data_IF_682073819425
#
_entry.id   IF_682073819425
#
_cell.length_a   1.000
_cell.length_b   1.000
_cell.length_c   1.000
_cell.angle_alpha   90.00
_cell.angle_beta   90.00
_cell.angle_gamma   90.00
#
_symmetry.space_group_name_H-M   'P 1'
#
loop_
_entity.id
_entity.type
_entity.pdbx_description
1 polymer ?
#
# COMPACT_ATOMS: atom_id res chain seq x y z
N UNK A 1 -24.60 -29.30 -1.96
CA UNK A 1 -23.67 -28.76 -2.94
C UNK A 1 -22.73 -27.40 -2.27
N UNK A 2 -21.03 -28.02 -2.30
CA UNK A 2 -20.12 -26.94 -1.87
C UNK A 2 -20.33 -25.88 -2.50
N UNK A 3 -20.44 -24.50 -2.20
CA UNK A 3 -20.04 -23.47 -2.96
C UNK A 3 -18.85 -23.87 -3.05
N UNK A 4 -18.51 -23.33 -4.51
CA UNK A 4 -16.86 -23.27 -4.58
C UNK A 4 -16.14 -21.71 -3.70
N UNK A 5 -15.86 -22.06 -3.15
CA UNK A 5 -15.13 -21.21 -2.16
C UNK A 5 -14.01 -19.97 -2.67
N UNK A 6 -13.51 -21.14 -3.41
CA UNK A 6 -12.18 -20.12 -4.40
C UNK A 6 -12.67 -19.25 -5.36
N UNK A 7 -14.12 -19.62 -6.23
CA UNK A 7 -14.47 -18.73 -6.68
C UNK A 7 -14.72 -17.05 -5.88
N UNK A 8 -15.08 -17.16 -5.22
CA UNK A 8 -15.96 -15.89 -4.36
C UNK A 8 -14.48 -15.44 -4.41
N UNK A 9 -13.00 -15.56 -4.23
CA UNK A 9 -12.36 -14.56 -4.45
C UNK A 9 -11.85 -13.90 -5.59
N UNK A 10 -12.77 -14.34 -6.77
CA UNK A 10 -12.16 -14.34 -7.89
C UNK A 10 -13.17 -13.12 -8.58
N UNK A 11 -14.24 -13.15 -7.65
CA UNK A 11 -16.00 -12.27 -8.41
C UNK A 11 -15.40 -10.68 -8.25
N UNK A 12 -15.51 -10.27 -9.07
CA UNK A 12 -15.93 -8.19 -8.90
C UNK A 12 -16.88 -8.38 -8.26
N UNK A 13 -17.36 -7.42 -6.99
CA UNK A 13 -17.81 -6.98 -6.54
C UNK A 13 -18.52 -5.60 -7.20
N UNK A 14 -19.58 -5.33 -7.36
CA UNK A 14 -20.14 -3.99 -7.32
C UNK A 14 -19.98 -3.19 -5.96
N UNK A 15 -20.15 -1.94 -5.93
CA UNK A 15 -20.14 -1.27 -4.45
C UNK A 15 -21.00 -0.14 -4.76
N UNK A 16 -22.15 -0.11 -3.78
CA UNK A 16 -22.93 1.23 -3.44
C UNK A 16 -22.63 2.08 -3.29
N UNK A 17 -21.02 2.46 -2.97
CA UNK A 17 -20.98 3.40 -2.10
C UNK A 17 -20.97 4.83 -3.11
N UNK A 18 -21.48 5.90 -2.68
CA UNK A 18 -21.45 7.22 -3.37
C UNK A 18 -20.17 7.50 -4.24
N UNK A 19 -20.08 7.80 -5.53
CA UNK A 19 -19.02 8.43 -6.14
C UNK A 19 -18.19 9.75 -5.87
N UNK A 20 -19.00 10.70 -4.75
CA UNK A 20 -18.40 11.76 -4.61
C UNK A 20 -18.49 11.46 -2.94
N UNK A 21 -18.02 11.73 -1.93
CA UNK A 21 -17.94 11.57 -0.40
C UNK A 21 -17.27 12.90 -0.12
N UNK A 22 -18.20 13.75 0.77
CA UNK A 22 -17.75 14.75 1.35
C UNK A 22 -18.03 14.94 3.20
N UNK A 23 -16.67 15.34 3.76
CA UNK A 23 -16.59 15.48 4.99
C UNK A 23 -16.42 16.95 5.85
N UNK A 24 -17.00 17.25 6.54
CA UNK A 24 -17.00 18.64 6.91
C UNK A 24 -16.21 18.45 8.78
N UNK A 25 -15.27 19.51 8.76
CA UNK A 25 -15.27 19.17 9.99
C UNK A 25 -14.82 21.41 10.16
N UNK A 26 -16.44 21.60 10.91
CA UNK A 26 -16.41 22.59 11.43
C UNK A 26 -16.07 23.73 9.93
N UNK A 27 -15.72 24.39 9.77
CA UNK A 27 -15.17 25.48 8.20
C UNK A 27 -14.45 24.83 7.21
N UNK A 28 -13.70 23.71 7.68
CA UNK A 28 -12.79 22.92 6.33
C UNK A 28 -14.00 21.76 6.10
N UNK A 29 -14.04 21.51 4.65
CA UNK A 29 -14.70 20.88 3.42
C UNK A 29 -13.67 19.99 3.11
N UNK A 30 -13.50 18.34 2.89
CA UNK A 30 -12.84 17.76 2.48
C UNK A 30 -13.63 16.93 1.48
N UNK A 31 -13.28 16.89 0.10
CA UNK A 31 -13.61 16.31 -1.15
C UNK A 31 -13.07 15.25 -1.27
N UNK A 32 -13.58 14.00 -1.72
CA UNK A 32 -13.42 13.14 -1.87
C UNK A 32 -14.10 11.99 -3.70
N UNK A 33 -13.43 11.67 -4.38
CA UNK A 33 -14.02 11.01 -5.10
C UNK A 33 -13.34 9.54 -5.14
N UNK A 34 -14.36 8.50 -5.26
CA UNK A 34 -14.37 7.13 -5.77
C UNK A 34 -13.19 6.74 -6.82
N UNK A 35 -12.38 6.25 -6.30
CA UNK A 35 -11.69 5.33 -6.92
C UNK A 35 -12.35 4.26 -7.93
N UNK A 36 -12.06 4.28 -9.25
CA UNK A 36 -12.18 3.16 -10.00
C UNK A 36 -11.36 2.83 -11.39
N UNK A 37 -10.60 2.34 -11.89
CA UNK A 37 -9.87 2.05 -12.73
C UNK A 37 -10.45 1.18 -14.24
N UNK A 38 -10.35 1.81 -15.14
CA UNK A 38 -10.32 1.77 -16.56
C UNK A 38 -9.91 0.81 -17.00
N UNK A 39 -9.94 -0.62 -17.15
CA UNK A 39 -8.90 -1.80 -16.81
C UNK A 39 -9.33 -2.98 -18.15
N UNK A 40 -8.87 -3.12 -19.27
CA UNK A 40 -9.16 -4.20 -20.30
C UNK A 40 -10.00 -5.98 -19.78
N UNK A 41 -10.59 -6.04 -19.69
CA UNK A 41 -10.96 -7.58 -19.59
C UNK A 41 -10.37 -8.62 -19.72
N UNK A 42 -9.75 -9.70 -19.34
CA UNK A 42 -8.78 -10.27 -19.59
C UNK A 42 -9.65 -11.33 -20.33
N UNK A 43 -10.82 -11.63 -20.45
CA UNK A 43 -11.96 -12.30 -21.40
C UNK A 43 -12.42 -11.64 -22.42
N UNK A 44 -13.08 -9.95 -22.31
CA UNK A 44 -13.86 -9.94 -23.74
C UNK A 44 -12.86 -9.16 -24.66
N UNK A 45 -11.68 -8.21 -23.78
CA UNK A 45 -10.61 -7.10 -24.40
C UNK A 45 -11.48 -5.86 -24.23
N UNK A 46 -12.83 -5.67 -23.62
CA UNK A 46 -13.61 -4.70 -23.31
C UNK A 46 -13.00 -4.13 -22.31
N UNK A 47 -12.67 -2.19 -22.22
CA UNK A 47 -12.61 -1.71 -21.35
C UNK A 47 -13.64 -1.65 -20.15
N UNK A 48 -13.59 -2.29 -19.34
CA UNK A 48 -14.57 -2.20 -18.30
C UNK A 48 -13.59 -1.32 -16.95
N UNK A 49 -15.05 -0.58 -16.13
CA UNK A 49 -14.68 0.29 -15.02
C UNK A 49 -14.36 -0.74 -13.84
N UNK A 50 -13.38 -0.81 -12.79
CA UNK A 50 -13.42 -1.13 -11.42
C UNK A 50 -13.55 -0.51 -10.66
N UNK A 51 -13.36 -0.94 -9.44
CA UNK A 51 -13.74 -0.24 -7.95
C UNK A 51 -12.56 -1.53 -7.01
N UNK A 52 -12.86 -1.61 -6.14
CA UNK A 52 -11.91 -2.40 -4.98
C UNK A 52 -12.77 -3.98 -5.51
N UNK A 53 -11.89 -4.96 -5.62
CA UNK A 53 -12.24 -6.55 -5.84
C UNK A 53 -13.53 -6.56 -5.15
N UNK A 54 -13.03 -6.37 -3.68
CA UNK A 54 -13.70 -6.67 -2.16
C UNK A 54 -13.08 -5.71 -0.73
N UNK A 55 -13.64 -5.48 0.50
CA UNK A 55 -13.62 -5.13 1.03
C UNK A 55 -11.97 -6.55 1.89
N UNK A 56 -12.27 -6.65 3.33
CA UNK A 56 -10.99 -7.62 3.82
C UNK A 56 -11.13 -8.85 3.41
N UNK A 57 -12.92 -9.52 3.53
CA UNK A 57 -13.78 -10.86 3.03
C UNK A 57 -14.27 -10.62 1.93
N UNK A 58 -13.89 -11.71 0.83
CA UNK A 58 -15.16 -11.60 -0.08
C UNK A 58 -16.74 -11.58 0.35
N UNK A 59 -17.79 -10.90 -0.48
CA UNK A 59 -18.85 -10.60 0.06
C UNK A 59 -19.02 -9.24 0.88
N UNK A 60 -17.38 -8.70 1.11
CA UNK A 60 -17.81 -7.52 1.98
C UNK A 60 -17.50 -6.49 0.94
N UNK A 61 -18.24 -5.70 0.47
CA UNK A 61 -18.44 -4.53 -0.12
C UNK A 61 -17.38 -3.35 -0.14
N UNK A 62 -16.48 -2.81 -0.87
CA UNK A 62 -15.91 -1.43 -0.43
C UNK A 62 -15.22 -0.58 -1.91
N UNK A 63 -15.28 0.76 -0.90
CA UNK A 63 -14.51 1.31 -2.39
C UNK A 63 -13.45 2.28 -1.73
N UNK A 64 -12.23 2.68 -2.33
CA UNK A 64 -11.37 3.74 -2.08
C UNK A 64 -11.60 5.03 -2.35
N UNK A 65 -11.64 5.70 -1.73
CA UNK A 65 -11.98 7.11 -1.84
C UNK A 65 -10.62 7.93 -2.03
N UNK A 66 -10.40 9.00 -2.99
CA UNK A 66 -9.26 9.92 -3.70
C UNK A 66 -9.66 11.65 -3.11
N UNK A 67 -8.67 11.85 -1.78
CA UNK A 67 -9.04 13.60 -1.68
C UNK A 67 -8.29 14.04 -3.14
N UNK A 68 -9.41 14.92 -3.73
CA UNK A 68 -9.49 15.80 -4.79
C UNK A 68 -9.32 17.57 -4.56
N UNK A 69 -10.04 17.74 -2.93
CA UNK A 69 -10.22 18.95 -3.05
C UNK A 69 -10.36 19.25 -1.13
N UNK A 70 -9.32 19.81 -0.65
CA UNK A 70 -9.34 20.40 0.57
C UNK A 70 -8.29 19.22 1.21
N UNK A 71 -7.88 20.05 2.45
CA UNK A 71 -6.92 18.99 4.05
C UNK A 71 -7.21 19.48 4.43
N UNK A 72 -7.12 18.13 5.53
CA UNK A 72 -8.04 18.56 7.47
C UNK A 72 -6.99 18.79 8.28
N UNK A 73 -6.57 20.07 8.43
CA UNK A 73 -5.98 20.69 9.61
C UNK A 73 -6.41 20.74 10.77
N UNK A 74 -6.55 19.33 11.76
CA UNK A 74 -6.73 19.36 12.81
C UNK A 74 -6.03 18.97 13.84
N UNK A 75 -5.86 18.89 15.07
CA UNK A 75 -5.00 19.22 16.60
C UNK A 75 -3.38 18.73 15.81
N UNK A 76 -3.16 19.62 15.02
CA UNK A 76 -1.89 20.06 14.81
C UNK A 76 -1.36 18.95 13.30
N UNK A 77 -2.42 18.30 13.09
CA UNK A 77 -1.82 17.25 11.86
C UNK A 77 -2.54 17.77 10.60
N UNK A 78 -1.64 17.37 9.41
CA UNK A 78 -2.48 17.85 7.98
C UNK A 78 -2.00 16.37 6.96
N UNK A 79 -3.34 16.07 6.29
CA UNK A 79 -3.15 15.31 5.18
C UNK A 79 -1.86 15.56 4.22
N UNK A 80 -1.45 14.49 3.80
CA UNK A 80 -0.52 14.73 2.43
C UNK A 80 -2.37 15.75 1.27
N UNK A 81 -1.34 16.63 0.97
CA UNK A 81 -1.80 17.45 0.06
C UNK A 81 -2.48 16.63 -1.33
N UNK A 82 -3.92 17.25 -1.77
CA UNK A 82 -4.30 16.87 -3.15
C UNK A 82 -3.19 16.88 -4.21
N UNK A 83 -2.87 15.83 -5.02
CA UNK A 83 -1.51 15.95 -6.37
C UNK A 83 -0.44 15.33 -5.36
N UNK A 84 -0.47 15.14 -4.52
CA UNK A 84 0.78 14.48 -3.74
C UNK A 84 0.18 12.99 -3.47
N UNK A 85 -0.97 12.49 -3.61
CA UNK A 85 -1.78 11.07 -3.47
C UNK A 85 -0.32 9.93 -3.43
N UNK A 86 -0.35 9.09 -2.69
CA UNK A 86 -0.04 7.23 -2.94
C UNK A 86 -0.62 6.08 -3.38
N UNK A 87 -1.05 5.61 -2.29
CA UNK A 87 -1.66 4.32 -2.84
C UNK A 87 -3.13 5.10 -3.88
N UNK A 88 -4.12 5.62 -2.55
CA UNK A 88 -5.09 6.91 -3.16
C UNK A 88 -4.96 7.14 -4.51
N UNK A 89 -3.93 7.33 -5.18
CA UNK A 89 -4.04 8.03 -6.36
C UNK A 89 -3.42 7.17 -7.55
N UNK A 90 -3.06 5.59 -7.38
CA UNK A 90 -2.73 4.91 -8.64
C UNK A 90 -3.38 5.02 -9.66
N UNK A 91 -3.08 4.96 -10.85
CA UNK A 91 -3.99 5.71 -12.16
C UNK A 91 -3.54 4.24 -12.95
N UNK A 92 -4.24 3.85 -13.62
CA UNK A 92 -4.32 2.60 -14.50
C UNK A 92 -2.85 2.60 -15.63
N UNK A 93 -1.87 3.36 -15.53
CA UNK A 93 -0.30 3.48 -15.91
C UNK A 93 0.21 2.89 -14.70
N UNK A 94 -0.12 3.08 -13.40
CA UNK A 94 0.32 2.74 -12.55
C UNK A 94 0.25 1.53 -12.35
N UNK A 95 -0.66 0.78 -12.63
CA UNK A 95 -1.02 -0.51 -12.68
C UNK A 95 -0.86 -1.53 -13.74
N UNK A 96 0.51 -1.99 -13.31
CA UNK A 96 1.02 -2.48 -14.77
C UNK A 96 1.09 -3.14 -14.93
N UNK A 97 0.57 -4.72 -14.10
CA UNK A 97 -0.25 -5.74 -14.35
C UNK A 97 -1.46 -5.95 -13.41
N UNK A 98 -2.71 -5.84 -13.10
CA UNK A 98 -3.80 -5.90 -12.50
C UNK A 98 -3.40 -7.14 -11.84
N UNK A 99 -3.21 -8.27 -12.35
CA UNK A 99 -3.91 -8.99 -12.16
C UNK A 99 -4.43 -9.97 -11.63
N UNK A 100 -4.64 -10.65 -10.26
CA UNK A 100 -6.31 -10.82 -9.89
C UNK A 100 -6.67 -9.56 -9.30
N UNK A 101 -7.36 -8.38 -9.69
CA UNK A 101 -7.71 -7.67 -9.79
C UNK A 101 -7.55 -6.76 -7.49
N UNK A 102 -7.31 -5.75 -7.23
CA UNK A 102 -6.97 -5.54 -6.43
C UNK A 102 -8.17 -5.63 -4.86
N UNK A 103 -7.73 -6.39 -3.84
CA UNK A 103 -8.95 -5.87 -2.88
C UNK A 103 -8.27 -4.90 -1.70
N UNK A 104 -9.14 -4.25 -0.59
CA UNK A 104 -8.72 -3.58 -0.10
C UNK A 104 -7.07 -4.08 0.86
N UNK A 105 -7.15 -5.25 1.13
CA UNK A 105 -5.63 -5.59 2.21
C UNK A 105 -4.12 -5.75 0.94
N UNK A 106 -4.60 -6.04 -0.51
CA UNK A 106 -3.18 -5.82 -1.21
C UNK A 106 -2.90 -4.36 -1.17
N UNK A 107 -4.22 -3.23 -1.15
CA UNK A 107 -4.00 -1.52 -1.09
C UNK A 107 -2.74 -1.05 0.03
N UNK A 108 -4.11 -1.70 1.69
CA UNK A 108 -3.40 -1.13 3.26
C UNK A 108 -2.10 -1.99 2.94
N UNK A 109 -1.68 -3.10 2.66
CA UNK A 109 -0.62 -3.65 2.77
C UNK A 109 0.69 -3.05 2.82
N UNK A 110 0.44 -2.23 1.20
CA UNK A 110 1.28 -1.57 0.02
C UNK A 110 1.51 0.02 0.60
N UNK A 111 0.68 0.60 1.71
CA UNK A 111 0.07 1.89 2.20
C UNK A 111 1.30 1.88 3.58
N UNK A 112 0.51 0.44 4.62
CA UNK A 112 1.86 0.40 5.89
C UNK A 112 2.82 -0.19 5.25
N UNK A 113 3.60 -0.15 4.32
CA UNK A 113 4.75 -0.55 3.63
C UNK A 113 5.64 0.65 3.89
N UNK A 114 4.89 1.64 2.62
CA UNK A 114 5.22 2.75 2.98
C UNK A 114 5.36 3.75 4.17
N UNK A 115 4.30 3.53 4.77
CA UNK A 115 4.73 3.95 6.23
C UNK A 115 5.91 3.90 6.95
N UNK A 116 6.03 2.69 7.07
CA UNK A 116 7.31 1.95 7.73
C UNK A 116 8.33 2.91 6.82
N UNK A 117 8.29 2.77 5.48
CA UNK A 117 9.65 2.99 4.50
C UNK A 117 10.13 4.55 4.67
N UNK A 118 8.77 5.65 4.94
CA UNK A 118 9.43 6.72 5.26
C UNK A 118 10.22 6.91 6.22
N UNK A 119 11.07 6.51 7.08
CA UNK A 119 12.09 6.46 8.23
C UNK A 119 13.42 5.73 7.70
N UNK A 120 12.91 4.90 6.24
CA UNK A 120 13.94 4.02 5.93
C UNK A 120 14.81 4.31 4.61
N UNK A 121 14.92 5.46 3.89
CA UNK A 121 15.02 5.53 2.79
C UNK A 121 16.15 5.73 2.16
N UNK A 122 17.52 5.81 3.31
CA UNK A 122 18.75 6.09 2.64
C UNK A 122 19.47 4.94 1.97
N UNK A 123 19.55 3.66 1.69
CA UNK A 123 20.06 2.02 1.17
C UNK A 123 18.99 1.86 0.87
N UNK A 124 19.43 0.74 -0.30
CA UNK A 124 18.33 -0.03 -1.22
C UNK A 124 17.65 -0.96 0.57
N UNK A 125 16.34 -0.56 0.46
CA UNK A 125 15.43 -1.11 1.31
C UNK A 125 14.21 -2.25 0.46
N UNK A 126 13.98 -3.45 1.05
CA UNK A 126 12.33 -4.18 1.11
C UNK A 126 11.62 -4.16 2.18
N UNK A 127 10.25 -4.08 2.50
CA UNK A 127 9.60 -3.72 2.89
C UNK A 127 8.55 -4.50 2.87
N UNK A 128 8.16 -6.17 3.70
CA UNK A 128 7.36 -7.52 3.56
C UNK A 128 6.27 -7.03 4.43
N UNK A 129 5.15 -6.94 3.95
CA UNK A 129 4.19 -7.10 4.91
C UNK A 129 3.01 -8.24 4.65
N UNK A 130 1.90 -8.44 5.24
CA UNK A 130 0.84 -9.15 4.90
C UNK A 130 0.02 -8.99 6.03
N UNK A 131 -1.29 -8.78 5.42
CA UNK A 131 -2.36 -8.65 6.62
C UNK A 131 -2.09 -6.71 7.38
N UNK A 132 -1.62 -6.01 7.08
CA UNK A 132 -1.21 -4.91 7.26
C UNK A 132 -0.07 -5.06 8.69
N UNK A 133 0.64 -6.28 8.48
CA UNK A 133 1.65 -6.66 9.51
C UNK A 133 2.92 -6.77 8.89
N UNK A 134 4.14 -6.04 9.35
CA UNK A 134 5.46 -6.19 8.60
C UNK A 134 5.60 -7.69 9.08
N UNK A 135 6.13 -8.88 7.86
CA UNK A 135 6.88 -10.11 8.36
C UNK A 135 8.33 -9.45 7.98
N UNK A 136 8.83 -8.68 7.04
CA UNK A 136 10.35 -8.72 6.92
C UNK A 136 10.96 -7.25 6.18
N UNK A 137 11.34 -6.55 7.33
CA UNK A 137 12.17 -5.23 6.77
C UNK A 137 13.30 -4.91 6.26
N UNK A 138 14.15 -4.82 5.83
CA UNK A 138 15.80 -5.00 5.72
C UNK A 138 16.82 -4.07 4.72
N UNK A 139 17.37 -3.42 5.05
CA UNK A 139 18.36 -2.75 4.46
C UNK A 139 19.57 -4.31 3.81
N UNK A 140 19.17 -3.39 2.52
CA UNK A 140 20.68 -4.54 1.33
C UNK A 140 22.06 -3.23 0.69
N UNK A 141 22.72 -4.03 0.17
CA UNK A 141 24.22 -3.61 -0.51
C UNK A 141 23.01 -3.55 -2.15
N UNK A 142 22.16 -4.31 -2.23
CA UNK A 142 21.60 -4.06 -3.40
C UNK A 142 19.95 -4.36 -2.97
N UNK A 143 18.83 -4.48 -4.26
CA UNK A 143 17.69 -4.00 -3.70
C UNK A 143 17.51 -5.95 -3.84
N UNK A 144 18.27 -6.90 -4.19
CA UNK A 144 18.22 -8.35 -3.95
C UNK A 144 18.37 -8.64 -3.02
N UNK A 145 19.77 -8.09 -2.47
CA UNK A 145 20.28 -8.43 -1.14
C UNK A 145 19.07 -7.97 0.13
N UNK A 146 18.72 -6.95 -0.32
CA UNK A 146 17.42 -6.46 0.74
C UNK A 146 16.78 -7.41 0.51
N UNK A 147 15.75 -7.83 -0.28
CA UNK A 147 14.79 -8.88 -0.46
C UNK A 147 15.21 -9.85 0.20
N UNK A 148 16.56 -10.62 -0.28
CA UNK A 148 16.42 -12.06 0.21
C UNK A 148 16.14 -11.55 2.42
N UNK A 149 17.14 -10.69 2.27
CA UNK A 149 17.21 -10.51 4.33
C UNK A 149 15.82 -10.49 4.50
N UNK A 150 14.77 -9.66 4.11
CA UNK A 150 13.50 -9.22 4.26
C UNK A 150 12.77 -10.59 4.84
N UNK A 151 13.01 -11.18 3.50
CA UNK A 151 12.35 -12.35 3.10
C UNK A 151 12.24 -13.28 3.97
N UNK A 152 13.94 -13.78 4.49
CA UNK A 152 14.15 -14.51 5.36
C UNK A 152 13.92 -14.55 6.90
N UNK A 153 13.56 -12.71 7.11
CA UNK A 153 13.05 -12.52 8.36
C UNK A 153 11.72 -13.52 8.81
N UNK A 154 10.97 -13.84 8.26
CA UNK A 154 10.10 -14.72 7.93
C UNK A 154 9.33 -15.29 6.78
N UNK A 155 9.93 -16.48 6.17
CA UNK A 155 9.51 -16.63 4.88
C UNK A 155 8.13 -17.22 5.01
N UNK A 156 7.32 -17.91 6.25
CA UNK A 156 6.02 -18.46 6.07
C UNK A 156 5.42 -16.99 5.66
N UNK A 157 5.65 -16.35 6.57
CA UNK A 157 4.35 -15.26 6.47
C UNK A 157 4.99 -14.40 5.64
N UNK A 158 6.21 -14.30 4.64
CA UNK A 158 6.16 -13.70 3.74
C UNK A 158 5.47 -14.56 2.49
N UNK A 159 4.95 -15.55 2.39
CA UNK A 159 4.20 -15.80 1.36
C UNK A 159 2.86 -15.30 0.92
N UNK A 160 2.59 -15.35 -0.04
CA UNK A 160 1.65 -14.18 -0.52
C UNK A 160 1.32 -12.78 0.06
N UNK A 161 2.67 -12.23 1.15
CA UNK A 161 2.26 -10.93 1.27
C UNK A 161 2.57 -10.04 -0.17
N UNK A 162 2.67 -8.64 0.19
CA UNK A 162 2.97 -7.40 -0.63
C UNK A 162 4.44 -6.86 -0.15
N UNK A 163 5.62 -7.20 -1.38
CA UNK A 163 6.79 -6.01 -1.23
C UNK A 163 6.66 -4.96 -1.86
N UNK A 164 7.73 -4.05 -1.41
CA UNK A 164 7.63 -2.44 -1.59
C UNK A 164 8.93 -2.36 -1.54
N UNK A 165 9.43 -1.61 -2.43
CA UNK A 165 10.84 -1.47 -2.57
C UNK A 165 10.79 0.14 -2.93
N UNK A 166 12.15 0.65 -2.36
CA UNK A 166 12.22 2.02 -2.31
C UNK A 166 12.90 2.76 -3.58
N UNK A 167 13.68 1.62 -4.45
CA UNK A 167 14.13 2.16 -5.75
C UNK A 167 13.35 0.70 -7.15
N UNK A 168 13.91 1.27 -8.03
CA UNK A 168 13.71 0.37 -9.33
C UNK A 168 13.64 -0.70 -9.34
N UNK A 169 13.08 -1.21 -9.72
CA UNK A 169 13.32 -3.27 -9.17
C UNK A 169 14.07 -3.36 -10.63
N UNK A 170 15.19 -4.13 -10.72
CA UNK A 170 16.49 -4.48 -10.86
C UNK A 170 15.98 -5.86 -11.98
N UNK A 171 16.46 -6.48 -13.04
CA UNK A 171 16.64 -7.67 -13.21
C UNK A 171 16.91 -8.63 -11.52
N UNK A 172 18.20 -8.61 -11.38
CA UNK A 172 18.19 -9.57 -10.45
C UNK A 172 16.76 -9.70 -9.42
N UNK A 173 16.71 -8.77 -8.66
CA UNK A 173 15.61 -8.61 -7.75
C UNK A 173 14.21 -8.93 -8.39
N UNK A 174 13.90 -9.15 -9.46
CA UNK A 174 12.58 -9.45 -10.28
C UNK A 174 12.85 -10.76 -10.39
N UNK A 175 13.86 -11.53 -10.49
CA UNK A 175 13.88 -12.78 -10.52
C UNK A 175 14.01 -13.43 -9.00
N UNK A 176 14.87 -12.96 -8.16
CA UNK A 176 14.29 -13.66 -6.70
C UNK A 176 12.62 -13.12 -6.34
N UNK A 177 12.15 -11.88 -7.01
CA UNK A 177 10.41 -12.21 -6.38
C UNK A 177 9.97 -13.05 -7.65
N UNK A 178 9.91 -13.62 -8.83
CA UNK A 178 9.61 -14.47 -9.57
C UNK A 178 9.46 -15.60 -8.65
N UNK A 179 10.37 -16.07 -8.18
CA UNK A 179 10.84 -17.51 -7.21
C UNK A 179 9.90 -17.39 -6.56
N UNK A 180 9.42 -16.57 -5.68
CA UNK A 180 8.21 -16.67 -4.27
C UNK A 180 6.73 -16.33 -4.88
N UNK A 181 6.05 -16.83 -3.97
CA UNK A 181 4.62 -16.38 -4.31
C UNK A 181 4.10 -15.35 -3.69
N UNK A 182 4.19 -14.31 -4.30
CA UNK A 182 3.90 -12.72 -3.33
C UNK A 182 2.16 -12.53 -4.33
N UNK A 183 1.28 -11.82 -3.78
CA UNK A 183 0.24 -11.05 -4.45
C UNK A 183 0.33 -10.10 -4.78
N UNK A 184 1.54 -8.82 -4.53
CA UNK A 184 1.52 -7.33 -4.53
C UNK A 184 3.29 -7.12 -4.62
N UNK A 185 3.48 -6.90 -5.99
CA UNK A 185 5.30 -5.96 -5.95
C UNK A 185 4.87 -4.16 -6.10
N UNK A 186 5.26 -3.71 -5.40
CA UNK A 186 5.34 -2.33 -5.58
C UNK A 186 6.90 -1.57 -5.68
N UNK A 187 6.86 -0.47 -6.30
CA UNK A 187 8.22 -0.06 -6.46
C UNK A 187 7.88 1.51 -7.18
N UNK A 188 8.95 2.37 -6.83
CA UNK A 188 9.22 4.09 -7.56
C UNK A 188 9.05 3.33 -9.18
N UNK A 189 9.82 2.69 -9.45
CA UNK A 189 9.98 1.98 -10.97
C UNK A 189 10.37 0.75 -11.44
N UNK A 190 10.53 0.47 -12.35
CA UNK A 190 10.77 -1.25 -12.72
C UNK A 190 11.33 -1.01 -13.92
N UNK A 191 12.90 -1.26 -14.13
CA UNK A 191 14.14 -1.29 -14.79
C UNK A 191 13.12 -2.10 -16.10
N UNK A 192 14.39 -2.01 -17.46
CA UNK A 192 13.51 -2.61 -18.51
C UNK A 192 14.10 -4.03 -18.71
N UNK A 193 13.08 -4.45 -19.22
CA UNK A 193 12.63 -6.00 -18.83
C UNK A 193 12.40 -6.67 -17.92
N UNK A 194 12.16 -6.31 -16.68
CA UNK A 194 11.72 -6.36 -15.40
C UNK A 194 10.17 -7.34 -15.13
N UNK A 195 9.79 -6.21 -16.12
CA UNK A 195 7.92 -6.57 -15.72
C UNK A 195 7.87 -8.10 -16.14
N UNK A 196 8.45 -8.17 -18.04
CA UNK A 196 8.52 -9.62 -18.30
C UNK A 196 8.89 -10.58 -17.39
N UNK A 197 9.46 -10.74 -16.92
CA UNK A 197 9.91 -11.93 -15.82
C UNK A 197 9.07 -11.66 -14.54
N UNK A 198 8.32 -10.87 -13.85
CA UNK A 198 7.67 -10.51 -12.92
C UNK A 198 5.84 -11.20 -13.51
N UNK A 199 5.58 -10.87 -14.74
CA UNK A 199 4.60 -11.12 -15.40
C UNK A 199 4.16 -12.26 -15.45
N UNK A 200 5.34 -13.15 -16.10
CA UNK A 200 5.13 -14.63 -15.79
C UNK A 200 3.86 -15.47 -14.91
N UNK A 201 3.80 -13.81 -13.47
CA UNK A 201 2.78 -14.67 -12.42
C UNK A 201 1.86 -13.63 -12.75
N UNK A 202 0.54 -14.58 -13.45
CA UNK A 202 -0.44 -13.89 -14.29
C UNK A 202 -1.43 -13.26 -12.62
N UNK A 203 -1.22 -13.95 -11.66
CA UNK A 203 -1.94 -13.19 -10.57
C UNK A 203 -1.46 -12.08 -9.52
N UNK A 204 -0.13 -11.67 -10.04
CA UNK A 204 1.06 -10.88 -9.24
C UNK A 204 0.40 -9.83 -9.50
N UNK A 205 0.03 -8.44 -8.55
CA UNK A 205 0.30 -7.04 -8.63
C UNK A 205 1.41 -6.21 -8.84
N UNK A 206 1.41 -5.66 -10.28
CA UNK A 206 3.04 -4.94 -10.42
C UNK A 206 2.03 -3.85 -10.50
N UNK A 207 2.31 -2.44 -9.21
CA UNK A 207 1.90 -1.18 -8.62
C UNK A 207 3.36 -0.72 -9.14
N UNK A 208 3.67 0.48 -10.09
CA UNK A 208 4.59 1.35 -10.00
C UNK A 208 4.02 2.97 -8.76
N UNK A 209 4.75 3.32 -8.16
CA UNK A 209 4.41 4.20 -7.34
C UNK A 209 5.23 5.14 -7.14
N UNK A 210 5.66 6.22 -8.28
CA UNK A 210 6.77 7.13 -8.65
C UNK A 210 7.26 8.05 -7.83
N UNK A 211 6.17 8.03 -6.63
CA UNK A 211 6.01 9.52 -5.08
C UNK A 211 6.76 8.45 -4.05
N UNK A 212 7.05 7.36 -4.18
CA UNK A 212 7.75 6.28 -3.19
C UNK A 212 9.34 7.13 -2.60
N UNK A 213 10.07 8.10 -4.06
CA UNK A 213 11.01 8.73 -3.48
C UNK A 213 11.27 9.86 -2.60
N UNK A 214 10.29 10.77 -2.78
CA UNK A 214 9.90 11.35 -2.08
C UNK A 214 9.13 11.12 -0.16
N UNK A 215 8.83 9.56 0.16
CA UNK A 215 8.19 9.30 1.59
C UNK A 215 9.51 10.19 2.66
N UNK A 216 10.23 10.17 2.68
CA UNK A 216 11.19 10.89 3.74
C UNK A 216 11.28 12.33 4.02
N UNK A 217 10.18 12.97 3.21
CA UNK A 217 9.73 14.43 3.68
C UNK A 217 8.41 14.15 4.24
N UNK A 218 7.90 13.32 4.59
CA UNK A 218 6.41 12.80 5.29
C UNK A 218 7.48 11.98 6.65
N UNK A 219 8.09 11.91 6.82
CA UNK A 219 8.75 11.42 7.82
C UNK A 219 8.16 11.72 9.23
N UNK A 220 8.48 12.99 9.31
CA UNK A 220 8.20 13.89 10.37
C UNK A 220 6.62 14.99 10.77
N UNK A 221 6.14 14.12 9.50
CA UNK A 221 4.75 14.52 9.27
C UNK A 221 3.71 13.92 10.10
N UNK A 222 2.74 14.66 10.42
CA UNK A 222 1.47 13.93 11.27
C UNK A 222 0.46 13.86 9.94
N UNK A 223 -0.02 12.81 10.27
CA UNK A 223 -2.07 12.85 9.85
C UNK A 223 -2.83 12.57 10.63
N UNK A 224 -3.89 12.84 10.52
CA UNK A 224 -5.05 12.52 11.24
C UNK A 224 -5.21 10.97 10.96
N UNK A 225 -5.43 9.85 12.34
CA UNK A 225 -5.94 9.00 12.25
C UNK A 225 -7.52 8.76 12.88
N UNK A 226 -8.49 7.77 11.73
CA UNK A 226 -9.67 8.40 12.12
C UNK A 226 -10.35 6.49 12.69
N UNK A 227 -10.65 5.97 13.78
CA UNK A 227 -11.14 4.55 14.07
C UNK A 227 -13.25 4.86 13.89
N UNK A 228 -13.94 4.19 13.14
CA UNK A 228 -14.72 3.83 12.91
C UNK A 228 -15.00 2.94 14.06
N UNK A 229 -15.90 3.04 15.37
CA UNK A 229 -16.40 2.43 15.83
C UNK A 229 -17.83 1.49 15.71
N UNK A 230 -18.36 0.52 16.19
CA UNK A 230 -19.70 -0.78 15.67
C UNK A 230 -20.51 0.22 15.71
N UNK A 231 -20.48 1.16 16.84
CA UNK A 231 -22.55 1.96 17.30
C UNK A 231 -22.31 3.36 16.49
N UNK A 232 -21.15 3.32 15.36
CA UNK A 232 -21.17 4.61 14.46
C UNK A 232 -20.35 5.77 14.95
N UNK A 233 -20.02 5.43 16.45
CA UNK A 233 -18.62 6.59 17.09
C UNK A 233 -17.95 6.72 16.10
N UNK A 234 -16.83 7.71 16.22
CA UNK A 234 -15.47 8.15 15.69
C UNK A 234 -14.36 8.37 16.62
N UNK A 235 -13.27 8.01 16.32
CA UNK A 235 -12.11 8.26 17.45
C UNK A 235 -11.59 9.03 16.30
N UNK A 236 -10.45 10.42 16.86
CA UNK A 236 -9.68 10.75 16.28
C UNK A 236 -8.44 11.06 16.94
N UNK A 237 -7.35 10.46 16.13
CA UNK A 237 -5.74 10.54 16.42
C UNK A 237 -4.92 10.95 15.86
N UNK A 238 -3.49 11.73 16.32
CA UNK A 238 -2.53 11.99 15.59
C UNK A 238 -1.80 10.48 15.28
N UNK A 239 -1.27 10.48 14.22
CA UNK A 239 -0.51 9.75 13.79
C UNK A 239 0.59 9.35 14.68
N UNK A 240 1.60 8.41 14.82
CA UNK A 240 2.19 8.20 15.74
C UNK A 240 3.74 8.66 14.80
N UNK A 241 4.92 9.81 15.97
CA UNK A 241 5.81 10.14 15.35
C UNK A 241 7.40 9.41 16.29
N UNK A 242 7.82 8.82 15.47
CA UNK A 242 9.24 8.20 16.21
C UNK A 242 10.18 9.38 16.53
N UNK A 243 10.59 9.61 17.77
CA UNK A 243 11.34 10.15 18.19
C UNK A 243 12.59 10.14 18.03
N UNK A 244 13.14 8.83 18.30
CA UNK A 244 14.44 8.18 18.36
C UNK A 244 14.55 8.08 16.80
N UNK A 245 15.74 9.00 16.08
CA UNK A 245 16.12 8.79 14.84
C UNK A 245 17.45 8.38 14.63
N UNK A 246 18.61 8.66 15.72
CA UNK A 246 19.53 8.27 15.61
C UNK A 246 20.09 7.84 17.11
N UNK A 247 21.59 7.02 17.38
CA UNK A 247 21.88 6.47 18.78
C UNK A 247 22.08 7.21 19.39
N UNK A 248 22.62 8.72 18.81
CA UNK A 248 22.46 9.99 20.22
C UNK A 248 20.69 10.25 20.74
N UNK A 249 19.52 10.06 20.04
CA UNK A 249 18.41 10.01 20.54
C UNK A 249 18.09 8.91 22.07
N UNK A 250 18.57 8.57 22.24
CA UNK A 250 18.81 7.09 23.08
C UNK A 250 19.06 7.79 25.03
N UNK A 251 18.51 7.65 25.53
CA UNK A 251 18.60 8.05 27.18
C UNK A 251 19.58 7.17 27.73
N UNK A 252 20.40 7.25 28.40
CA UNK A 252 21.27 6.45 29.17
C UNK A 252 20.56 6.00 30.12
N UNK A 253 20.15 4.59 30.42
CA UNK A 253 19.43 3.87 31.87
C UNK A 253 20.31 4.55 33.03
N UNK A 254 19.65 4.97 33.97
CA UNK A 254 20.49 5.37 35.15
C UNK A 254 19.27 4.56 35.98
N UNK A 255 20.06 4.05 37.47
CA UNK A 255 19.32 3.40 38.72
C UNK A 255 19.95 4.34 39.72
N UNK A 256 19.24 4.50 40.86
CA UNK A 256 19.38 5.15 41.99
C UNK A 256 19.50 3.74 43.23
N UNK A 257 20.74 3.60 43.78
CA UNK A 257 20.91 2.67 44.74
C UNK A 257 20.58 3.26 46.02
#
# INVERSE_FOLDING_TARGET
>A
MTQDLKKMYKTMMDDHFPSQMTISFGDQVLVYRKRAWKLPDEKSGQVIEKGLRYGENPGQEAALYELVNGNLVIGGCQFIEAGRGLVSAISEEDMIQEGKHPGKINLTDVDNAMNIMKYLMEKPLAVIVKHNNPCGVAYGSSLADAYEKANMADRIAAFGGAVVFNRPVDRATAELIAGNYLEVVAAPDFEEGTVPVLAKRGNLRIIRISKINQLSAYANTRFVDFKSLIDGGIILQQSPLNRIKSPKDFLAATCEF
#
